data_IF_333054178351
#
_entry.id   IF_333054178351
#
_cell.length_a   1.000
_cell.length_b   1.000
_cell.length_c   1.000
_cell.angle_alpha   90.00
_cell.angle_beta   90.00
_cell.angle_gamma   90.00
#
_symmetry.space_group_name_H-M   'P 1'
#
loop_
_entity.id
_entity.type
_entity.pdbx_description
1 polymer ?
#
# COMPACT_ATOMS: atom_id res chain seq x y z
N UNK A 1 19.65 36.14 44.49
CA UNK A 1 18.82 35.01 43.76
C UNK A 1 17.86 35.57 42.26
N UNK A 2 18.75 35.49 40.66
CA UNK A 2 17.25 36.21 39.66
C UNK A 2 17.16 34.64 39.77
N UNK A 3 15.75 34.94 39.17
CA UNK A 3 14.72 33.69 38.51
C UNK A 3 14.54 33.88 37.39
N UNK A 4 15.45 33.18 36.24
CA UNK A 4 15.78 33.53 34.89
C UNK A 4 14.30 32.87 34.26
N UNK A 5 13.23 33.03 34.36
CA UNK A 5 11.86 32.41 33.79
C UNK A 5 12.42 32.46 31.98
N UNK A 6 12.85 31.57 31.77
CA UNK A 6 12.86 31.52 30.10
C UNK A 6 11.27 31.54 29.31
N UNK A 7 11.17 32.50 28.82
CA UNK A 7 10.21 32.70 27.94
C UNK A 7 9.98 31.28 27.06
N UNK A 8 9.24 30.46 27.06
CA UNK A 8 9.50 29.70 26.19
C UNK A 8 8.90 30.00 24.63
N UNK A 9 9.30 30.46 23.57
CA UNK A 9 8.52 31.17 22.45
C UNK A 9 7.42 30.63 22.28
N UNK A 10 6.28 31.38 22.37
CA UNK A 10 5.05 30.77 21.43
C UNK A 10 5.65 30.38 20.35
N UNK A 11 5.39 29.49 20.07
CA UNK A 11 4.97 28.72 18.68
C UNK A 11 4.03 29.37 18.35
N UNK A 12 3.57 30.43 17.61
CA UNK A 12 2.62 30.73 16.75
C UNK A 12 2.53 30.05 15.40
N UNK A 13 1.60 28.72 15.71
CA UNK A 13 1.41 28.13 14.02
C UNK A 13 0.78 29.06 13.62
N UNK A 14 1.38 28.96 12.22
CA UNK A 14 1.04 30.07 11.65
C UNK A 14 -0.64 30.11 11.34
N UNK A 15 -1.54 30.37 12.19
CA UNK A 15 -2.64 30.72 11.45
C UNK A 15 -2.97 31.80 10.74
N UNK A 16 -3.13 31.10 9.24
CA UNK A 16 -3.64 31.14 7.99
C UNK A 16 -3.39 30.52 6.57
N UNK A 17 -3.58 29.32 7.24
CA UNK A 17 -3.32 28.48 5.33
C UNK A 17 -4.54 28.70 4.92
N UNK A 18 -4.21 29.50 3.44
CA UNK A 18 -5.25 30.29 3.04
C UNK A 18 -6.28 29.24 2.38
N UNK A 19 -7.49 30.20 2.32
CA UNK A 19 -8.82 28.86 1.88
C UNK A 19 -8.31 27.62 0.97
N UNK A 20 -7.16 28.55 -0.19
CA UNK A 20 -6.88 27.59 -1.49
C UNK A 20 -5.54 26.44 -1.13
N UNK A 21 -5.26 26.83 0.19
CA UNK A 21 -3.76 25.96 0.50
C UNK A 21 -4.71 25.11 1.57
N UNK A 22 -5.71 25.26 2.44
CA UNK A 22 -6.64 23.84 2.55
C UNK A 22 -6.96 23.14 1.93
N UNK A 23 -7.23 23.58 0.47
CA UNK A 23 -8.64 22.79 -0.45
C UNK A 23 -7.29 21.94 -0.95
N UNK A 24 -5.91 22.56 -1.59
CA UNK A 24 -4.85 21.84 -2.20
C UNK A 24 -4.70 20.75 -1.07
N UNK A 25 -4.51 20.95 0.47
CA UNK A 25 -3.83 19.96 1.35
C UNK A 25 -5.35 18.77 1.44
N UNK A 26 -6.32 19.28 0.81
CA UNK A 26 -7.62 18.15 0.94
C UNK A 26 -7.50 17.06 0.08
N UNK A 27 -7.20 17.89 -1.09
CA UNK A 27 -7.06 16.90 -2.58
C UNK A 27 -5.81 16.09 -2.37
N UNK A 28 -4.69 16.55 -2.11
CA UNK A 28 -3.41 15.81 -2.27
C UNK A 28 -3.58 14.41 -0.96
N UNK A 29 -4.38 14.91 0.01
CA UNK A 29 -4.92 13.98 1.14
C UNK A 29 -5.55 12.89 0.53
N UNK A 30 -6.40 13.06 -0.14
CA UNK A 30 -7.57 12.24 -0.96
C UNK A 30 -6.88 11.51 -1.81
N UNK A 31 -5.98 11.93 -2.67
CA UNK A 31 -5.23 11.09 -3.66
C UNK A 31 -4.51 10.40 -2.85
N UNK A 32 -3.57 10.79 -1.64
CA UNK A 32 -2.92 9.84 -0.92
C UNK A 32 -3.20 8.53 -0.51
N UNK A 33 -4.29 8.83 -0.41
CA UNK A 33 -5.06 7.80 0.41
C UNK A 33 -5.91 6.64 -0.41
N UNK A 34 -5.83 7.17 -1.62
CA UNK A 34 -6.33 6.21 -3.04
C UNK A 34 -4.85 5.23 -3.24
N UNK A 35 -4.05 6.10 -3.04
CA UNK A 35 -2.44 5.82 -3.25
C UNK A 35 -1.96 4.75 -2.23
N UNK A 36 -2.39 4.79 -1.09
CA UNK A 36 -1.99 3.92 0.24
C UNK A 36 -2.59 2.81 0.03
N UNK A 37 -4.04 2.98 -0.30
CA UNK A 37 -4.74 1.71 -0.81
C UNK A 37 -4.89 0.64 -1.62
N UNK A 38 -4.18 1.33 -2.76
CA UNK A 38 -3.54 0.52 -3.92
C UNK A 38 -2.13 -0.37 -3.57
N UNK A 39 -1.83 0.46 -2.97
CA UNK A 39 -0.08 0.26 -2.32
C UNK A 39 -0.36 -1.15 -1.58
N UNK A 40 -1.39 -1.04 -0.58
CA UNK A 40 -1.81 -2.05 0.18
C UNK A 40 -2.22 -3.33 -0.18
N UNK A 41 -3.28 -3.35 -1.54
CA UNK A 41 -3.91 -3.98 -2.41
C UNK A 41 -2.65 -4.92 -3.15
N UNK A 42 -1.78 -4.19 -3.73
CA UNK A 42 -0.64 -4.49 -4.58
C UNK A 42 -0.01 -5.65 -3.54
N UNK A 43 0.11 -4.93 -2.10
CA UNK A 43 1.33 -6.01 -1.11
C UNK A 43 0.61 -7.71 -1.15
N UNK A 44 -1.16 -7.21 -0.69
CA UNK A 44 -1.89 -8.56 -0.57
C UNK A 44 -1.53 -9.57 -1.64
N UNK A 45 -1.81 -8.85 -3.14
CA UNK A 45 -1.72 -9.47 -4.21
C UNK A 45 0.10 -10.18 -3.99
N UNK A 46 0.90 -9.67 -4.23
CA UNK A 46 2.26 -10.32 -4.23
C UNK A 46 2.12 -11.55 -3.33
N UNK A 47 1.91 -11.14 -2.12
CA UNK A 47 1.81 -12.18 -0.82
C UNK A 47 1.16 -13.43 -1.16
N UNK A 48 -0.11 -13.15 -1.66
CA UNK A 48 -0.74 -14.58 -2.26
C UNK A 48 0.00 -14.95 -3.62
N UNK A 49 0.07 -14.34 -4.22
CA UNK A 49 0.64 -15.29 -5.15
C UNK A 49 2.24 -15.41 -5.13
N UNK A 50 2.65 -15.04 -4.42
CA UNK A 50 3.91 -16.00 -3.73
C UNK A 50 3.70 -17.37 -2.62
N UNK A 51 2.28 -17.53 -1.98
CA UNK A 51 2.07 -18.84 -1.76
C UNK A 51 2.08 -19.48 -2.16
N UNK A 52 0.63 -19.31 -3.55
CA UNK A 52 0.31 -20.06 -4.48
C UNK A 52 1.77 -20.54 -5.45
N UNK A 53 2.72 -20.07 -5.69
CA UNK A 53 4.13 -20.31 -5.69
C UNK A 53 4.63 -21.87 -5.38
N UNK A 54 4.95 -21.04 -3.79
CA UNK A 54 5.02 -21.93 -2.75
C UNK A 54 4.39 -23.62 -3.14
N UNK A 55 3.05 -23.71 -2.78
CA UNK A 55 2.00 -24.79 -2.78
C UNK A 55 2.52 -25.26 -4.07
N UNK A 56 2.12 -24.43 -5.66
CA UNK A 56 2.69 -25.61 -6.67
C UNK A 56 4.48 -25.85 -6.91
N UNK A 57 5.34 -25.35 -5.92
CA UNK A 57 6.53 -26.04 -5.80
C UNK A 57 6.79 -27.24 -5.34
N UNK A 58 5.59 -27.49 -4.00
CA UNK A 58 5.12 -28.50 -3.16
C UNK A 58 4.73 -29.23 -4.05
N UNK A 59 3.65 -29.33 -5.03
CA UNK A 59 2.75 -30.11 -5.48
C UNK A 59 3.65 -30.65 -6.32
N UNK A 60 4.42 -29.95 -7.58
CA UNK A 60 5.31 -30.45 -8.51
C UNK A 60 6.34 -31.77 -8.15
N UNK A 61 6.73 -31.32 -6.61
CA UNK A 61 7.77 -32.07 -5.72
C UNK A 61 7.19 -34.51 -6.60
N UNK A 62 5.73 -34.28 -5.79
CA UNK A 62 5.44 -35.47 -6.69
C UNK A 62 4.31 -35.64 -7.30
N UNK A 63 3.93 -34.50 -8.24
CA UNK A 63 3.11 -34.91 -9.29
C UNK A 63 3.58 -33.84 -10.25
N UNK A 64 5.02 -33.82 -11.19
CA UNK A 64 5.45 -33.09 -12.34
C UNK A 64 3.81 -33.45 -13.29
N UNK A 65 3.59 -34.03 -13.05
CA UNK A 65 2.56 -33.58 -14.66
C UNK A 65 1.73 -32.94 -14.10
N UNK A 66 1.52 -32.07 -13.13
CA UNK A 66 0.70 -31.27 -12.18
C UNK A 66 0.68 -30.06 -13.43
N UNK A 67 2.02 -29.73 -13.58
CA UNK A 67 2.35 -28.57 -14.04
C UNK A 67 1.67 -27.50 -15.08
N UNK A 68 1.41 -27.59 -15.81
CA UNK A 68 0.78 -27.00 -16.98
C UNK A 68 -0.71 -26.39 -16.23
N UNK A 69 -1.59 -27.41 -15.11
CA UNK A 69 -2.55 -26.73 -14.77
C UNK A 69 -2.15 -25.74 -13.59
N UNK A 70 -1.30 -26.15 -12.73
CA UNK A 70 -1.02 -25.53 -11.65
C UNK A 70 -0.25 -24.02 -12.26
N UNK A 71 0.42 -24.04 -13.64
CA UNK A 71 1.04 -22.62 -14.24
C UNK A 71 -0.28 -22.06 -14.69
N UNK A 72 -1.44 -22.17 -15.02
CA UNK A 72 -2.56 -21.90 -15.55
C UNK A 72 -3.36 -21.07 -14.32
N UNK A 73 -3.32 -22.02 -13.20
CA UNK A 73 -4.27 -21.25 -12.02
C UNK A 73 -3.52 -20.28 -11.86
N UNK A 74 -1.73 -20.14 -11.28
CA UNK A 74 -1.10 -19.39 -11.28
C UNK A 74 -1.52 -17.78 -12.26
N UNK A 75 -1.00 -18.42 -13.54
CA UNK A 75 -1.51 -16.74 -14.24
C UNK A 75 -2.66 -16.61 -14.15
N UNK A 76 -3.33 -17.18 -14.21
CA UNK A 76 -5.23 -16.70 -13.81
C UNK A 76 -5.47 -16.05 -13.16
N UNK A 77 -4.87 -16.16 -11.69
CA UNK A 77 -5.03 -15.63 -10.16
C UNK A 77 -4.36 -14.49 -10.62
N UNK A 78 -3.22 -14.17 -11.31
CA UNK A 78 -2.43 -12.99 -11.07
C UNK A 78 -3.10 -12.27 -11.88
N UNK A 79 -3.20 -12.51 -12.68
CA UNK A 79 -4.17 -11.84 -14.21
C UNK A 79 -5.49 -11.54 -13.35
N UNK A 80 -6.10 -12.18 -12.76
CA UNK A 80 -7.62 -11.27 -12.42
C UNK A 80 -7.44 -10.71 -10.97
N UNK A 81 -6.40 -10.41 -10.62
CA UNK A 81 -6.19 -9.88 -8.97
C UNK A 81 -5.63 -8.72 -9.70
N UNK A 82 -4.58 -8.54 -11.08
CA UNK A 82 -4.06 -7.24 -11.29
C UNK A 82 -5.54 -6.69 -12.07
N UNK A 83 -6.22 -7.23 -13.01
CA UNK A 83 -7.38 -6.31 -13.19
C UNK A 83 -8.15 -5.33 -12.14
N UNK A 84 -7.81 -6.33 -10.95
CA UNK A 84 -8.77 -5.04 -9.77
C UNK A 84 -8.03 -4.23 -9.47
N UNK A 85 -6.69 -3.65 -9.80
CA UNK A 85 -6.26 -2.61 -9.76
C UNK A 85 -6.26 -2.11 -10.75
N UNK A 86 -6.59 -2.16 -11.48
CA UNK A 86 -7.25 -0.99 -12.49
C UNK A 86 -8.93 -0.19 -12.36
#
# INVERSE_FOLDING_TARGET
MNHIQKSIPKVDLPQLVSPYQLEVAKTLSEAMADNQALELLASDILYKVGNLALTQSEILKNTPEAKAYTDYILKAFTYYATEKMK
#
